data_IF_125739724278
#
_entry.id   IF_125739724278
#
_cell.length_a   1.000
_cell.length_b   1.000
_cell.length_c   1.000
_cell.angle_alpha   90.00
_cell.angle_beta   90.00
_cell.angle_gamma   90.00
#
_symmetry.space_group_name_H-M   'P 1'
#
loop_
_entity.id
_entity.type
_entity.pdbx_description
1 polymer ?
#
# COMPACT_ATOMS: atom_id res chain seq x y z
N UNK A 1 -64.84 -1.68 -36.70
CA UNK A 1 -63.50 -1.36 -36.86
C UNK A 1 -62.63 -0.34 -36.22
N UNK A 2 -62.03 -0.82 -35.22
CA UNK A 2 -60.88 0.25 -34.78
C UNK A 2 -60.89 1.05 -34.51
N UNK A 3 -61.17 1.66 -33.14
CA UNK A 3 -59.49 2.19 -32.26
C UNK A 3 -59.37 3.17 -32.47
N UNK A 4 -58.77 4.35 -32.11
CA UNK A 4 -58.19 4.80 -31.03
C UNK A 4 -57.98 5.97 -30.25
N UNK A 5 -57.70 5.71 -29.04
CA UNK A 5 -57.98 6.94 -28.32
C UNK A 5 -57.17 7.69 -28.21
N UNK A 6 -57.05 9.36 -28.40
CA UNK A 6 -55.99 10.48 -28.29
C UNK A 6 -56.12 10.65 -26.73
N UNK A 7 -54.35 10.61 -26.78
CA UNK A 7 -54.03 10.61 -25.34
C UNK A 7 -53.32 11.92 -24.85
N UNK A 8 -53.41 12.21 -23.51
CA UNK A 8 -52.85 12.90 -22.33
C UNK A 8 -51.83 12.63 -21.53
N UNK A 9 -50.88 13.18 -21.94
CA UNK A 9 -49.91 12.90 -21.10
C UNK A 9 -48.49 13.95 -20.95
N UNK A 10 -48.74 15.01 -20.33
CA UNK A 10 -47.57 16.32 -20.40
C UNK A 10 -46.73 15.78 -19.00
N UNK A 11 -45.89 14.92 -18.63
CA UNK A 11 -45.08 15.52 -17.73
C UNK A 11 -43.25 15.59 -18.65
N UNK A 12 -43.22 16.83 -18.04
CA UNK A 12 -41.90 17.60 -17.85
C UNK A 12 -41.26 16.64 -16.98
N UNK A 13 -39.92 16.28 -17.01
CA UNK A 13 -38.89 15.77 -16.25
C UNK A 13 -37.51 16.47 -16.77
N UNK A 14 -37.05 17.43 -16.29
CA UNK A 14 -35.46 18.14 -16.33
C UNK A 14 -34.58 17.12 -15.85
N UNK A 15 -33.30 17.42 -16.37
CA UNK A 15 -32.23 16.58 -15.97
C UNK A 15 -31.38 15.79 -15.58
N UNK A 16 -30.74 14.85 -16.50
CA UNK A 16 -29.78 14.20 -16.02
C UNK A 16 -28.99 14.28 -17.61
N UNK A 17 -28.09 15.58 -17.96
CA UNK A 17 -26.86 15.13 -18.24
C UNK A 17 -25.79 14.42 -17.77
N UNK A 18 -25.15 13.01 -18.46
CA UNK A 18 -24.37 12.35 -17.75
C UNK A 18 -23.07 13.42 -17.86
N UNK A 19 -22.85 14.01 -16.41
CA UNK A 19 -21.12 14.26 -16.03
C UNK A 19 -20.29 13.60 -17.32
N UNK A 20 -20.05 13.93 -17.90
CA UNK A 20 -18.64 13.01 -18.63
C UNK A 20 -17.51 12.66 -17.21
N UNK A 21 -17.39 11.46 -17.02
CA UNK A 21 -16.37 11.70 -15.96
C UNK A 21 -14.99 11.61 -16.73
N UNK A 22 -14.60 12.94 -16.40
CA UNK A 22 -13.25 12.71 -16.86
C UNK A 22 -12.50 12.32 -16.07
N UNK A 23 -12.28 10.78 -16.83
CA UNK A 23 -11.11 9.64 -16.43
C UNK A 23 -9.80 10.76 -16.46
N UNK A 24 -9.53 11.08 -15.25
CA UNK A 24 -7.90 11.25 -15.39
C UNK A 24 -7.39 10.25 -15.96
N UNK A 25 -7.03 10.41 -16.89
CA UNK A 25 -5.95 9.50 -17.32
C UNK A 25 -5.23 9.80 -17.11
N UNK A 26 -4.48 9.52 -15.98
CA UNK A 26 -2.69 9.64 -15.21
C UNK A 26 -2.19 8.95 -16.53
N UNK A 27 -1.01 9.85 -16.60
CA UNK A 27 -0.26 9.32 -17.67
C UNK A 27 0.59 7.98 -17.52
N UNK A 28 -0.13 7.06 -18.12
CA UNK A 28 0.14 6.12 -18.28
C UNK A 28 1.88 5.36 -18.23
N UNK A 29 2.19 5.30 -16.90
CA UNK A 29 3.90 4.97 -16.52
C UNK A 29 4.25 3.95 -17.35
N UNK A 30 4.68 3.97 -18.16
CA UNK A 30 5.49 3.13 -19.15
C UNK A 30 6.39 2.83 -17.73
N UNK A 31 6.10 1.07 -17.86
CA UNK A 31 7.18 0.13 -16.66
C UNK A 31 8.16 -0.66 -17.47
N UNK A 32 9.00 -0.92 -16.89
CA UNK A 32 9.79 -1.87 -17.72
C UNK A 32 9.87 -3.14 -17.14
N UNK A 33 9.19 -3.95 -18.07
CA UNK A 33 8.86 -5.48 -18.68
C UNK A 33 9.83 -6.28 -17.07
N UNK A 34 10.95 -6.21 -17.28
CA UNK A 34 12.41 -6.74 -16.63
C UNK A 34 11.99 -6.26 -15.28
N UNK A 35 12.16 -4.74 -14.59
CA UNK A 35 12.01 -4.61 -13.46
C UNK A 35 10.95 -4.86 -13.16
N UNK A 36 9.90 -5.01 -13.61
CA UNK A 36 8.34 -5.34 -13.36
C UNK A 36 8.17 -6.73 -12.83
N UNK A 37 8.96 -6.96 -13.81
CA UNK A 37 9.34 -9.10 -13.41
C UNK A 37 9.53 -9.62 -12.40
N UNK A 38 11.21 -8.94 -11.57
CA UNK A 38 12.20 -8.91 -10.81
C UNK A 38 11.38 -8.26 -8.84
N UNK A 39 10.62 -7.08 -9.77
CA UNK A 39 9.64 -6.12 -8.24
C UNK A 39 8.71 -7.48 -7.91
N UNK A 40 8.15 -7.76 -8.39
CA UNK A 40 6.80 -8.92 -8.46
C UNK A 40 7.55 -10.05 -8.06
N UNK A 41 8.82 -10.70 -8.64
CA UNK A 41 9.52 -11.95 -7.45
C UNK A 41 9.57 -11.33 -6.34
N UNK A 42 10.40 -10.38 -6.27
CA UNK A 42 10.75 -9.76 -4.88
C UNK A 42 9.72 -9.43 -3.95
N UNK A 43 8.62 -9.35 -4.35
CA UNK A 43 7.08 -8.70 -4.19
C UNK A 43 6.71 -10.45 -3.00
N UNK A 44 7.01 -11.54 -4.37
CA UNK A 44 6.21 -12.60 -3.64
C UNK A 44 7.18 -13.59 -2.43
N UNK A 45 8.48 -13.27 -2.67
CA UNK A 45 9.42 -13.76 -1.56
C UNK A 45 9.28 -12.94 -0.24
N UNK A 46 8.92 -11.42 -0.29
CA UNK A 46 8.20 -10.79 0.97
C UNK A 46 7.16 -11.07 1.63
N UNK A 47 5.84 -11.64 0.59
CA UNK A 47 4.59 -12.13 1.31
C UNK A 47 5.11 -13.51 1.94
N UNK A 48 6.07 -14.26 0.95
CA UNK A 48 6.05 -15.48 2.17
C UNK A 48 6.93 -15.34 3.52
N UNK A 49 7.86 -14.39 3.28
CA UNK A 49 8.70 -14.23 4.55
C UNK A 49 7.91 -13.23 5.65
N UNK A 50 6.87 -12.55 4.76
CA UNK A 50 5.99 -11.74 6.09
C UNK A 50 5.10 -13.14 7.26
N UNK A 51 4.59 -13.82 6.16
CA UNK A 51 3.42 -14.60 6.69
C UNK A 51 3.40 -16.09 7.49
N UNK A 52 4.49 -16.80 6.53
CA UNK A 52 5.21 -17.98 7.02
C UNK A 52 6.62 -18.19 8.30
N UNK A 53 7.45 -17.08 7.36
CA UNK A 53 8.68 -17.48 8.04
C UNK A 53 8.57 -16.48 9.17
N UNK A 54 7.51 -14.88 9.08
CA UNK A 54 7.44 -13.89 10.41
C UNK A 54 8.97 -12.98 10.42
N UNK A 55 9.50 -13.10 9.02
CA UNK A 55 11.35 -12.93 8.89
C UNK A 55 10.83 -11.29 8.21
N UNK A 56 10.42 -10.33 9.03
CA UNK A 56 10.44 -8.91 9.00
C UNK A 56 11.82 -8.00 8.47
N UNK A 57 12.72 -8.61 9.09
CA UNK A 57 13.99 -7.90 8.91
C UNK A 57 14.14 -8.16 7.17
N UNK A 58 13.73 -9.59 6.82
CA UNK A 58 13.85 -9.71 5.20
C UNK A 58 13.08 -9.16 4.42
N UNK A 59 12.07 -8.94 4.91
CA UNK A 59 10.78 -7.83 4.04
C UNK A 59 11.16 -6.59 4.26
N UNK A 60 11.85 -5.78 4.97
CA UNK A 60 11.87 -4.46 5.17
C UNK A 60 13.34 -4.39 4.23
N UNK A 61 14.13 -5.11 4.05
CA UNK A 61 15.55 -5.12 2.97
C UNK A 61 14.95 -5.54 1.60
N UNK A 62 14.10 -6.49 1.37
CA UNK A 62 14.28 -6.56 -0.16
C UNK A 62 13.12 -5.04 -0.63
N UNK A 63 12.16 -4.55 0.57
CA UNK A 63 11.67 -3.77 -0.19
C UNK A 63 12.46 -2.21 -0.31
N UNK A 64 12.98 -2.14 0.72
CA UNK A 64 14.50 -0.79 0.32
C UNK A 64 14.77 -0.97 -1.00
N UNK A 65 15.53 -2.31 -1.48
CA UNK A 65 16.26 -2.81 -2.29
C UNK A 65 14.85 -2.41 -3.69
N UNK A 66 14.12 -2.96 -3.83
CA UNK A 66 13.39 -2.77 -4.99
C UNK A 66 12.80 -1.47 -5.18
N UNK A 67 12.73 -0.38 -3.89
CA UNK A 67 12.07 0.77 -3.72
C UNK A 67 12.68 1.93 -4.35
N UNK A 68 14.26 1.43 -4.15
CA UNK A 68 15.65 2.35 -4.49
C UNK A 68 16.02 2.23 -5.99
N UNK A 69 15.02 1.08 -6.36
CA UNK A 69 15.85 0.41 -7.96
C UNK A 69 14.74 0.87 -8.83
N UNK A 70 12.89 0.73 -8.30
CA UNK A 70 11.70 0.66 -9.23
C UNK A 70 11.28 1.29 -8.30
N UNK A 71 10.97 2.59 -8.06
CA UNK A 71 9.74 2.85 -7.20
C UNK A 71 8.40 3.10 -7.57
N UNK A 72 8.24 3.26 -8.78
CA UNK A 72 7.01 3.17 -9.43
C UNK A 72 6.57 1.78 -10.22
N UNK A 73 7.19 0.54 -9.22
CA UNK A 73 6.50 -0.97 -9.27
C UNK A 73 4.81 -0.52 -9.29
N UNK A 74 4.07 -1.70 -10.06
CA UNK A 74 2.63 -1.38 -10.18
C UNK A 74 2.39 -1.84 -8.85
N UNK A 75 2.72 -2.34 -7.93
CA UNK A 75 2.33 -3.00 -6.85
C UNK A 75 2.95 -2.24 -5.54
N UNK A 76 3.92 -1.37 -6.28
CA UNK A 76 4.56 -0.69 -4.30
C UNK A 76 3.78 -0.15 -3.53
N UNK A 77 2.71 -0.07 -3.15
CA UNK A 77 1.39 -0.10 -2.25
C UNK A 77 1.23 -1.09 -1.44
N UNK A 78 1.31 -2.33 -2.30
CA UNK A 78 1.73 -3.58 -1.52
C UNK A 78 2.87 -3.90 -0.61
N UNK A 79 3.99 -3.65 -1.05
CA UNK A 79 5.51 -3.48 -0.48
C UNK A 79 5.45 -2.98 0.56
N UNK A 80 4.86 -1.49 0.28
CA UNK A 80 4.53 -0.59 1.48
C UNK A 80 4.48 -0.68 2.50
N UNK A 81 2.79 -1.46 2.01
CA UNK A 81 2.24 -2.41 3.45
C UNK A 81 2.99 -3.38 4.42
N UNK A 82 3.36 -4.12 3.47
CA UNK A 82 4.59 -5.25 4.14
C UNK A 82 5.55 -4.74 4.52
N UNK A 83 6.33 -3.88 4.13
CA UNK A 83 7.59 -2.98 4.82
C UNK A 83 7.19 -2.58 6.11
N UNK A 84 5.94 -1.47 6.15
CA UNK A 84 5.60 -1.09 7.29
C UNK A 84 4.97 -1.70 8.57
N UNK A 85 4.18 -2.42 7.84
CA UNK A 85 3.81 -3.74 9.07
C UNK A 85 4.85 -4.40 9.72
N UNK A 86 5.99 -4.95 8.85
CA UNK A 86 7.15 -5.71 9.43
C UNK A 86 8.19 -4.68 10.11
N UNK A 87 8.11 -3.07 9.79
CA UNK A 87 8.81 -2.22 11.02
C UNK A 87 7.83 -2.26 11.88
N UNK A 88 6.92 -2.30 11.86
CA UNK A 88 6.27 -1.95 13.09
C UNK A 88 6.42 -3.30 14.21
N UNK A 89 5.97 -4.84 13.51
CA UNK A 89 6.01 -5.47 14.37
C UNK A 89 7.46 -6.24 14.78
N UNK A 90 8.20 -5.79 14.32
CA UNK A 90 9.78 -5.91 14.23
C UNK A 90 10.43 -4.84 15.82
N UNK A 91 9.73 -3.62 15.56
CA UNK A 91 9.43 -2.59 16.84
C UNK A 91 9.24 -2.85 18.32
N UNK A 92 8.41 -3.70 18.16
CA UNK A 92 7.95 -4.66 19.00
C UNK A 92 7.98 -5.70 19.54
N UNK A 93 9.45 -6.25 18.76
CA UNK A 93 10.26 -7.30 19.39
C UNK A 93 9.59 -8.85 18.76
N UNK A 94 8.55 -8.57 17.64
CA UNK A 94 8.11 -9.80 17.19
C UNK A 94 8.70 -10.35 16.21
N UNK A 95 8.43 -11.43 15.60
CA UNK A 95 8.74 -12.04 14.95
C UNK A 95 9.93 -12.89 14.89
N UNK A 96 10.65 -14.24 14.41
CA UNK A 96 11.67 -15.17 14.18
C UNK A 96 13.20 -14.96 14.03
N UNK A 97 13.11 -13.66 13.50
CA UNK A 97 14.70 -12.91 13.04
C UNK A 97 14.86 -12.35 14.48
N UNK A 98 16.03 -12.35 15.16
CA UNK A 98 16.80 -11.31 16.22
C UNK A 98 17.55 -10.57 15.57
N UNK A 99 17.41 -9.17 16.13
CA UNK A 99 18.45 -7.84 16.00
C UNK A 99 19.36 -8.15 16.84
N UNK A 100 20.17 -7.32 16.19
CA UNK A 100 21.59 -7.52 17.40
C UNK A 100 22.48 -5.86 17.29
N UNK A 101 21.22 -4.86 18.33
CA UNK A 101 21.50 -3.60 18.45
C UNK A 101 22.88 -3.76 19.24
N UNK A 102 23.98 -4.78 19.03
CA UNK A 102 25.53 -4.14 19.65
C UNK A 102 26.04 -4.00 18.32
N UNK A 103 25.78 -4.17 17.07
CA UNK A 103 26.06 -4.19 15.68
C UNK A 103 25.92 -2.66 14.89
N UNK A 104 26.71 -2.20 15.12
CA UNK A 104 26.23 -0.36 14.92
C UNK A 104 25.14 -0.80 13.26
N UNK A 105 25.77 -1.37 12.53
CA UNK A 105 24.99 -1.31 11.52
C UNK A 105 23.28 -2.06 11.49
N UNK A 106 23.63 -3.04 12.51
CA UNK A 106 21.94 -3.58 13.00
C UNK A 106 21.43 -2.16 13.84
N UNK A 107 21.96 -1.87 14.46
CA UNK A 107 21.50 -0.21 15.40
C UNK A 107 21.00 0.57 14.58
N UNK A 108 21.52 1.09 13.68
CA UNK A 108 21.31 2.20 12.81
C UNK A 108 19.98 1.60 11.84
N UNK A 109 19.65 0.70 11.85
CA UNK A 109 18.66 0.30 10.75
C UNK A 109 17.52 -0.25 11.39
N UNK A 110 18.19 -0.90 12.41
CA UNK A 110 16.40 -2.13 13.48
C UNK A 110 16.29 -1.27 14.88
N UNK A 111 16.98 -0.53 15.38
CA UNK A 111 16.66 0.56 16.93
C UNK A 111 15.19 1.19 16.73
N UNK A 112 14.62 0.04 17.27
CA UNK A 112 12.96 -0.35 18.40
C UNK A 112 12.26 1.90 17.53
N UNK A 113 13.21 3.24 18.23
CA UNK A 113 12.54 4.63 17.12
C UNK A 113 12.72 3.98 15.68
N UNK A 114 13.97 4.22 15.08
CA UNK A 114 13.70 4.10 13.78
C UNK A 114 12.96 3.34 13.17
N UNK A 115 12.47 1.97 13.77
CA UNK A 115 11.67 1.12 13.34
C UNK A 115 9.90 1.78 13.05
N UNK A 116 9.65 2.13 14.25
CA UNK A 116 8.53 3.16 14.65
C UNK A 116 8.35 3.88 13.42
N UNK A 117 9.28 5.01 12.99
CA UNK A 117 9.45 5.94 12.19
C UNK A 117 8.95 5.59 11.05
N UNK A 118 10.29 4.34 10.82
CA UNK A 118 9.68 3.99 9.31
C UNK A 118 8.21 3.22 9.42
N UNK A 119 7.67 2.46 9.95
CA UNK A 119 6.26 2.11 10.22
C UNK A 119 5.16 3.25 9.86
N UNK A 120 5.64 4.30 10.37
CA UNK A 120 4.47 5.59 10.44
C UNK A 120 5.07 6.02 8.94
N UNK A 121 6.51 6.22 8.16
CA UNK A 121 6.44 6.76 6.88
C UNK A 121 5.86 5.67 6.15
N UNK A 122 6.02 4.60 5.95
CA UNK A 122 5.74 3.51 5.16
C UNK A 122 4.00 3.61 5.06
N UNK A 123 3.61 3.23 6.00
CA UNK A 123 2.05 3.24 6.16
C UNK A 123 1.25 4.17 5.65
N UNK A 124 1.87 5.66 6.29
CA UNK A 124 1.55 6.90 5.31
C UNK A 124 1.73 7.10 4.08
N UNK A 125 2.81 7.00 3.21
CA UNK A 125 2.55 6.56 1.81
C UNK A 125 1.54 5.20 1.43
N UNK A 126 1.37 4.68 1.72
CA UNK A 126 0.20 3.52 1.22
C UNK A 126 -0.96 4.81 1.52
N UNK A 127 -1.63 5.19 2.79
CA UNK A 127 -2.63 6.50 2.77
C UNK A 127 -2.91 7.00 1.52
N UNK A 128 -1.21 7.83 1.06
CA UNK A 128 -1.44 9.54 0.41
C UNK A 128 -1.46 8.69 -0.86
N UNK A 129 -1.04 7.94 -1.11
CA UNK A 129 -0.53 7.06 -2.95
C UNK A 129 -1.65 6.55 -3.01
N UNK A 130 -2.44 5.91 -2.04
CA UNK A 130 -3.67 4.92 -2.10
C UNK A 130 -4.88 5.45 -1.40
N UNK A 131 -5.64 6.24 -1.63
CA UNK A 131 -6.50 6.02 -0.68
C UNK A 131 -8.13 5.59 -0.12
N UNK A 132 -7.73 4.62 -1.60
CA UNK A 132 -8.70 3.58 -1.73
C UNK A 132 -7.90 1.78 -1.38
N UNK A 133 -6.85 1.87 -0.73
CA UNK A 133 -6.07 0.93 -0.66
C UNK A 133 -7.10 -0.47 -0.16
N UNK A 134 -6.74 -1.70 -0.09
CA UNK A 134 -7.08 -2.94 0.69
C UNK A 134 -6.76 -2.81 1.97
N UNK A 135 -5.49 -2.21 2.06
CA UNK A 135 -4.26 -2.07 3.82
C UNK A 135 -4.74 -1.01 4.45
N UNK A 136 -6.08 0.05 3.89
CA UNK A 136 -6.11 0.93 4.71
C UNK A 136 -6.84 1.23 5.96
N UNK A 137 -7.59 0.20 6.60
CA UNK A 137 -7.97 -0.27 7.80
C UNK A 137 -6.71 -0.57 8.94
N UNK A 138 -6.06 -2.01 8.22
CA UNK A 138 -5.04 -1.86 8.71
C UNK A 138 -3.82 -0.71 9.24
N UNK A 139 -3.61 0.10 8.14
CA UNK A 139 -2.72 1.26 8.11
C UNK A 139 -2.68 2.27 8.69
N UNK A 140 -4.42 2.72 8.98
CA UNK A 140 -5.15 3.34 9.82
C UNK A 140 -5.01 3.16 11.30
N UNK A 141 -5.05 2.28 11.91
CA UNK A 141 -4.71 1.43 12.90
C UNK A 141 -3.73 1.29 13.58
N UNK A 142 -2.84 0.36 12.67
CA UNK A 142 -1.30 0.73 13.23
C UNK A 142 -0.78 2.27 13.29
N UNK A 143 -1.10 3.35 12.34
CA UNK A 143 -0.77 4.50 12.70
C UNK A 143 -1.41 5.50 13.97
N UNK A 144 -2.85 4.99 14.11
CA UNK A 144 -3.15 5.64 15.44
C UNK A 144 -2.61 4.99 16.71
N UNK A 145 -2.45 3.55 16.77
CA UNK A 145 -1.47 3.02 17.92
C UNK A 145 0.17 3.93 17.98
N UNK A 146 0.33 3.78 16.91
CA UNK A 146 1.83 4.34 16.87
C UNK A 146 1.87 5.77 17.64
N UNK A 147 1.51 6.76 17.01
CA UNK A 147 0.83 8.08 17.40
C UNK A 147 0.38 8.16 19.56
N UNK A 148 -0.41 7.60 19.59
CA UNK A 148 -0.95 7.11 20.81
C UNK A 148 0.24 6.82 22.25
N UNK A 149 1.05 6.08 21.27
CA UNK A 149 2.61 5.45 22.35
C UNK A 149 3.82 6.79 21.92
N UNK A 150 3.62 7.69 21.69
CA UNK A 150 4.77 8.87 21.30
C UNK A 150 4.52 9.68 22.46
#
# INVERSE_FOLDING_TARGET
MKSLFFTILVAIVLFSIPAVAQRNIDPAIERDPILELDAKHNLDVAWQSFRLKKAYKGVIMRFEETYAAYPEFSKIEEFLYLAGMSSYYLSENKGKQKVNLKLEKEKDKFAPAKLKEDAIAYLSLVLEKNPASQYKDDAEKVLTELKAKQ
#
